data_IF_123179390732
#
_entry.id   IF_123179390732
#
_cell.length_a   1.000
_cell.length_b   1.000
_cell.length_c   1.000
_cell.angle_alpha   90.00
_cell.angle_beta   90.00
_cell.angle_gamma   90.00
#
_symmetry.space_group_name_H-M   'P 1'
#
loop_
_entity.id
_entity.type
_entity.pdbx_description
1 polymer ?
#
# COMPACT_ATOMS: atom_id res chain seq x y z
N UNK A 1 3.34 14.53 -15.87
CA UNK A 1 3.34 14.55 -14.81
C UNK A 1 2.82 14.00 -14.26
N UNK A 2 2.43 12.46 -13.52
CA UNK A 2 1.46 11.27 -13.15
C UNK A 2 1.22 11.43 -11.52
N UNK A 3 -0.06 11.91 -11.68
CA UNK A 3 -0.75 12.32 -10.58
C UNK A 3 -1.04 11.07 -9.27
N UNK A 4 -0.44 9.86 -9.88
CA UNK A 4 -0.58 8.68 -8.97
C UNK A 4 0.60 8.49 -8.21
N UNK A 5 1.69 9.33 -8.59
CA UNK A 5 2.61 9.33 -7.30
C UNK A 5 2.90 10.21 -6.05
N UNK A 6 2.02 10.99 -6.25
CA UNK A 6 1.52 12.00 -4.92
C UNK A 6 0.97 11.41 -4.00
N UNK A 7 -0.16 10.87 -4.13
CA UNK A 7 -0.90 10.22 -3.35
C UNK A 7 -0.39 8.87 -2.96
N UNK A 8 0.08 8.22 -3.39
CA UNK A 8 0.94 7.02 -2.71
C UNK A 8 1.85 7.10 -1.76
N UNK A 9 2.92 8.35 -1.72
CA UNK A 9 3.88 8.78 -0.85
C UNK A 9 2.88 9.48 0.37
N UNK A 10 1.50 9.80 0.65
CA UNK A 10 0.61 9.77 2.08
C UNK A 10 0.46 8.37 2.48
N UNK A 11 0.66 7.05 1.86
CA UNK A 11 0.26 6.48 2.66
C UNK A 11 1.87 5.18 3.53
N UNK A 12 1.61 4.90 4.77
CA UNK A 12 2.73 4.30 5.50
C UNK A 12 2.83 3.11 5.16
N UNK A 13 3.60 2.39 4.70
CA UNK A 13 3.36 1.09 4.00
C UNK A 13 4.02 0.21 4.43
N UNK A 14 3.32 -0.80 5.52
CA UNK A 14 4.01 -2.10 5.65
C UNK A 14 4.47 -3.10 4.31
N UNK A 15 5.65 -3.25 4.31
CA UNK A 15 5.74 -3.94 2.36
C UNK A 15 6.09 -5.64 3.28
N UNK A 16 5.61 -7.01 2.56
CA UNK A 16 6.01 -8.11 2.34
C UNK A 16 6.65 -8.71 1.09
N UNK A 17 7.34 -9.18 0.53
CA UNK A 17 7.05 -10.29 -0.79
C UNK A 17 6.29 -11.13 -0.66
N UNK A 18 5.28 -11.30 -1.46
CA UNK A 18 4.46 -12.66 -1.75
C UNK A 18 5.66 -13.60 -2.28
N UNK A 19 6.31 -13.34 -3.56
CA UNK A 19 6.75 -14.26 -4.59
C UNK A 19 7.61 -13.50 -5.36
N UNK A 20 8.19 -14.38 -6.53
CA UNK A 20 8.84 -13.55 -7.34
C UNK A 20 8.90 -14.66 -8.38
N UNK A 21 8.79 -13.93 -10.05
CA UNK A 21 8.67 -14.29 -11.31
C UNK A 21 10.09 -13.80 -11.60
N UNK A 22 10.48 -14.84 -12.79
CA UNK A 22 11.72 -14.13 -13.59
C UNK A 22 11.32 -12.75 -14.31
N UNK A 23 9.60 -13.16 -14.81
CA UNK A 23 9.31 -12.01 -15.87
C UNK A 23 8.75 -11.14 -15.36
N UNK A 24 8.74 -11.10 -14.44
CA UNK A 24 7.88 -9.59 -13.49
C UNK A 24 8.55 -8.97 -12.30
N UNK A 25 9.68 -9.77 -11.76
CA UNK A 25 10.06 -9.67 -10.89
C UNK A 25 9.73 -9.92 -9.62
N UNK A 26 9.84 -9.55 -8.61
CA UNK A 26 9.00 -9.66 -6.90
C UNK A 26 7.65 -9.22 -6.69
N UNK A 27 6.92 -10.35 -6.55
CA UNK A 27 5.28 -9.89 -5.93
C UNK A 27 5.34 -9.16 -4.60
N UNK A 28 4.88 -7.61 -4.62
CA UNK A 28 5.31 -7.17 -3.19
C UNK A 28 4.31 -6.82 -2.88
N UNK A 29 3.33 -7.06 -1.69
CA UNK A 29 2.15 -6.94 -0.69
C UNK A 29 2.16 -5.74 -0.02
N UNK A 30 1.70 -4.41 -0.55
CA UNK A 30 1.88 -2.83 0.41
C UNK A 30 0.39 -3.23 1.33
N UNK A 31 0.48 -3.01 2.76
CA UNK A 31 -0.56 -2.54 4.00
C UNK A 31 0.11 -1.07 4.41
N UNK A 32 -1.22 -0.21 3.86
CA UNK A 32 -1.15 0.84 4.41
C UNK A 32 -1.97 0.90 5.94
N UNK A 33 -0.61 1.28 6.88
CA UNK A 33 -0.80 1.20 8.74
C UNK A 33 -1.75 1.94 8.57
N UNK A 34 -1.99 2.88 8.43
CA UNK A 34 -3.20 4.27 9.23
C UNK A 34 -4.67 3.69 8.04
N UNK A 35 -4.97 3.29 6.82
CA UNK A 35 -6.02 3.19 6.34
C UNK A 35 -5.94 1.70 5.87
N UNK A 36 -5.14 0.67 6.39
CA UNK A 36 -5.49 -0.85 6.55
C UNK A 36 -5.61 -1.50 4.98
N UNK A 37 -5.98 -0.07 4.05
CA UNK A 37 -6.19 -0.14 2.29
C UNK A 37 -4.66 -1.31 1.76
N UNK A 38 -4.81 -2.24 1.00
CA UNK A 38 -3.61 -3.43 0.86
C UNK A 38 -3.53 -3.25 -0.92
N UNK A 39 -2.09 -3.09 -1.11
CA UNK A 39 -2.25 -3.49 -2.90
C UNK A 39 -0.83 -4.48 -3.02
N UNK A 40 -0.84 -4.52 -4.35
CA UNK A 40 0.31 -5.46 -5.21
C UNK A 40 0.60 -4.58 -6.05
N UNK A 41 1.73 -5.17 -6.11
CA UNK A 41 2.89 -4.48 -7.11
C UNK A 41 3.83 -5.72 -7.50
N UNK A 42 4.41 -5.07 -8.69
CA UNK A 42 5.77 -6.18 -9.44
C UNK A 42 7.08 -5.19 -9.60
N UNK A 43 7.66 -5.69 -9.08
CA UNK A 43 9.09 -4.59 -9.14
C UNK A 43 9.74 -3.96 -10.45
N UNK A 44 9.60 -5.38 -11.45
CA UNK A 44 9.89 -4.99 -12.93
C UNK A 44 8.63 -4.52 -13.89
N UNK A 45 7.84 -4.44 -12.97
CA UNK A 45 6.99 -3.88 -14.13
C UNK A 45 5.91 -2.65 -12.73
N UNK A 46 6.88 -1.69 -13.07
CA UNK A 46 6.93 -0.33 -11.75
C UNK A 46 5.04 0.22 -12.05
N UNK A 47 4.47 -0.07 -13.22
CA UNK A 47 3.10 0.52 -12.99
C UNK A 47 2.20 -0.43 -12.75
N UNK A 48 2.49 -1.81 -12.71
CA UNK A 48 1.57 -2.64 -11.99
C UNK A 48 0.97 -2.80 -10.77
N UNK A 49 0.74 -1.86 -10.34
CA UNK A 49 0.53 -1.55 -9.02
C UNK A 49 -1.63 -1.89 -9.25
N UNK A 50 -1.97 -2.74 -8.17
CA UNK A 50 -3.15 -2.54 -7.85
C UNK A 50 -3.74 -2.82 -6.56
N UNK A 51 -5.29 -2.22 -6.31
CA UNK A 51 -5.68 -2.99 -4.92
C UNK A 51 -6.26 -4.08 -4.99
N UNK A 52 -6.20 -4.95 -3.55
CA UNK A 52 -6.50 -6.06 -2.85
C UNK A 52 -7.28 -6.41 -2.14
N UNK A 53 -7.77 -7.41 -1.34
CA UNK A 53 -8.83 -7.71 -0.67
C UNK A 53 -8.17 -8.06 0.47
N UNK A 54 -8.69 -8.78 1.69
CA UNK A 54 -8.71 -9.48 3.09
C UNK A 54 -8.08 -10.72 3.00
N UNK A 55 -7.84 -11.24 1.76
CA UNK A 55 -7.53 -12.40 1.02
C UNK A 55 -6.39 -12.64 -0.08
N UNK A 56 -6.08 -10.87 0.08
CA UNK A 56 -4.76 -10.98 -1.54
C UNK A 56 -5.84 -11.03 -2.58
N UNK A 57 -7.33 -11.12 -3.02
CA UNK A 57 -7.46 -11.20 -4.80
C UNK A 57 -7.99 -9.89 -5.01
N UNK A 58 -7.43 -9.90 -6.01
CA UNK A 58 -7.44 -8.58 -6.76
C UNK A 58 -8.76 -7.69 -6.74
N UNK A 59 -8.82 -6.30 -6.25
CA UNK A 59 -10.03 -5.81 -6.25
C UNK A 59 -10.35 -5.14 -7.93
N UNK A 60 -11.19 -4.49 -7.93
CA UNK A 60 -12.42 -4.54 -9.42
C UNK A 60 -10.94 -3.21 -9.72
N UNK A 61 -11.15 -3.05 -11.22
CA UNK A 61 -9.72 -1.80 -11.80
C UNK A 61 -10.38 -0.68 -11.31
N UNK A 62 -11.88 -0.48 -11.21
CA UNK A 62 -12.42 0.86 -10.64
C UNK A 62 -11.84 1.33 -9.24
N UNK A 63 -12.01 -0.03 -8.34
CA UNK A 63 -11.52 0.48 -7.08
C UNK A 63 -10.35 0.77 -6.76
N UNK A 64 -9.04 -0.04 -7.81
CA UNK A 64 -7.99 0.04 -7.60
C UNK A 64 -7.34 1.20 -8.54
N UNK A 65 -7.95 2.09 -9.30
CA UNK A 65 -7.72 2.96 -9.97
C UNK A 65 -8.14 4.09 -9.15
N UNK A 66 -9.16 3.91 -8.11
CA UNK A 66 -9.59 5.00 -7.02
C UNK A 66 -8.85 4.90 -6.21
N UNK A 67 -8.35 4.09 -5.47
CA UNK A 67 -7.53 3.84 -3.80
C UNK A 67 -5.73 4.18 -4.12
N UNK A 68 -5.42 3.87 -5.94
CA UNK A 68 -4.29 4.47 -6.54
C UNK A 68 -4.12 6.17 -6.30
N UNK A 69 -5.42 7.06 -6.96
CA UNK A 69 -5.16 8.06 -7.35
C UNK A 69 -5.99 8.84 -5.51
N UNK A 70 -6.80 7.92 -4.77
CA UNK A 70 -6.57 8.27 -3.52
C UNK A 70 -5.55 8.49 -2.50
N UNK A 71 -5.38 10.03 -2.14
CA UNK A 71 -4.73 9.97 -0.86
C UNK A 71 -4.84 9.31 0.51
N UNK A 72 -4.08 9.20 1.15
CA UNK A 72 -4.77 7.97 2.68
C UNK A 72 -5.70 9.34 3.52
N UNK A 73 -6.60 8.15 3.46
CA UNK A 73 -7.53 8.88 4.45
C UNK A 73 -7.64 8.83 6.01
N UNK A 74 -6.13 8.80 6.50
CA UNK A 74 -5.86 8.45 7.64
C UNK A 74 -6.90 8.29 9.16
N UNK A 75 -6.94 7.23 9.04
CA UNK A 75 -8.17 6.66 9.73
C UNK A 75 -7.26 6.51 10.78
N UNK A 76 -7.22 7.25 11.80
CA UNK A 76 -6.52 7.49 13.33
C UNK A 76 -7.03 6.71 14.20
N UNK A 77 -6.68 5.28 14.42
CA UNK A 77 -6.88 4.79 14.93
C UNK A 77 -5.56 5.43 16.17
N UNK A 78 -6.74 5.86 17.20
CA UNK A 78 -5.94 6.13 18.23
C UNK A 78 -5.22 5.51 19.13
N UNK A 79 -5.32 4.10 19.32
CA UNK A 79 -4.08 3.30 19.70
C UNK A 79 -2.42 3.61 19.09
N UNK A 80 -2.88 3.95 17.23
CA UNK A 80 -1.42 3.18 16.92
C UNK A 80 -0.37 4.60 17.08
N UNK A 81 -0.88 5.79 17.56
CA UNK A 81 -0.08 6.90 17.55
C UNK A 81 0.89 6.77 19.40
N UNK A 82 0.21 6.30 19.79
CA UNK A 82 0.52 6.14 21.34
C UNK A 82 2.10 5.08 21.05
N UNK A 83 2.12 3.73 20.80
CA UNK A 83 3.19 3.06 20.00
C UNK A 83 4.01 3.67 19.75
N UNK A 84 3.63 4.46 18.89
CA UNK A 84 4.82 5.47 18.10
C UNK A 84 5.38 6.59 18.64
N UNK A 85 4.97 7.08 20.11
CA UNK A 85 5.46 7.80 20.50
C UNK A 85 6.30 7.43 21.74
N UNK A 86 6.02 6.25 22.15
CA UNK A 86 7.27 5.16 22.70
C UNK A 86 8.53 4.77 22.44
N UNK A 87 8.71 4.91 21.02
CA UNK A 87 10.14 4.50 20.79
C UNK A 87 10.98 5.62 20.32
N UNK A 88 10.41 6.84 20.58
CA UNK A 88 11.30 8.33 20.89
C UNK A 88 11.84 8.84 21.95
N UNK A 89 12.00 7.51 22.61
CA UNK A 89 12.09 8.14 24.23
C UNK A 89 13.34 7.12 24.59
N UNK A 90 14.31 6.94 23.86
CA UNK A 90 15.33 5.73 24.54
C UNK A 90 16.65 6.71 23.73
#
# INVERSE_FOLDING_TARGET
MSLTNACWDTHDFKVRMLDWSAARGSRLAFTCRYCGRRFCQFTLLSQAAWAVDGDGKALESAVSTRWLGEACPHLFNLKDDEDRKQLRKT
#
